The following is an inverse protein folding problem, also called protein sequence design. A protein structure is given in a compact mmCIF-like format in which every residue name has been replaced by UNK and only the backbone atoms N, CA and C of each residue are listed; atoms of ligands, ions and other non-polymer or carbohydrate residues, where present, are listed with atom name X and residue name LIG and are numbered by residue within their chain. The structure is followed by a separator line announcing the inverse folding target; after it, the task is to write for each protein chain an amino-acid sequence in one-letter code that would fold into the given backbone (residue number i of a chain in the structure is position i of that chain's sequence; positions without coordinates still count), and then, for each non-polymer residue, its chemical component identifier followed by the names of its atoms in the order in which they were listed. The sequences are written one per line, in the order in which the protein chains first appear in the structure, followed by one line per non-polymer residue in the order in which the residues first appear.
data_IF_527129144338
#
_entry.id   IF_527129144338
#
_cell.length_a   1.000
_cell.length_b   1.000
_cell.length_c   1.000
_cell.angle_alpha   90.00
_cell.angle_beta   90.00
_cell.angle_gamma   90.00
#
_symmetry.space_group_name_H-M   'P 1'
#
loop_
_entity.id
_entity.type
_entity.pdbx_description
1 polymer ?
#
# COMPACT_ATOMS: atom_id res chain seq x y z
N UNK A 1 0.93 -17.15 -1.74
CA UNK A 1 -0.06 -16.74 -2.55
C UNK A 1 -0.45 -15.71 -2.15
N UNK A 2 -1.19 -14.95 -3.30
CA UNK A 2 -2.19 -13.66 -2.93
C UNK A 2 -3.47 -14.37 -2.49
N UNK A 3 -3.65 -13.92 -1.12
CA UNK A 3 -5.01 -14.28 -0.17
C UNK A 3 -6.55 -13.52 -0.80
N UNK A 4 -6.20 -12.40 -0.61
CA UNK A 4 -7.10 -11.02 -1.11
C UNK A 4 -6.05 -10.19 -1.18
N UNK A 5 -6.51 -10.21 -2.61
CA UNK A 5 -5.70 -8.70 -3.52
C UNK A 5 -6.65 -7.78 -3.31
N UNK A 6 -6.33 -6.36 -3.05
CA UNK A 6 -8.00 -5.49 -3.14
C UNK A 6 -7.21 -4.09 -4.58
N UNK A 7 -5.88 -3.82 -3.92
CA UNK A 7 -5.21 -3.07 -4.63
C UNK A 7 -3.71 -3.61 -5.49
N UNK A 8 -3.19 -2.79 -6.35
CA UNK A 8 -1.81 -3.12 -6.58
C UNK A 8 -1.60 -2.14 -7.62
N UNK A 9 0.07 -1.57 -7.56
CA UNK A 9 0.53 -0.67 -8.44
C UNK A 9 2.24 -1.22 -8.71
N UNK A 10 3.11 -0.93 -9.97
CA UNK A 10 4.16 -1.08 -9.99
C UNK A 10 4.75 0.04 -10.31
N UNK A 11 6.08 -0.60 -9.84
CA UNK A 11 7.63 0.02 -9.80
C UNK A 11 8.26 -0.43 -10.83
N UNK A 12 8.23 0.70 -12.42
CA UNK A 12 9.21 0.25 -13.34
C UNK A 12 10.15 -0.06 -13.52
N UNK A 13 10.76 0.86 -12.35
CA UNK A 13 12.72 1.22 -12.53
C UNK A 13 13.16 -0.10 -11.82
N UNK A 14 12.33 -0.64 -10.70
CA UNK A 14 12.69 -1.92 -10.18
C UNK A 14 12.09 -2.87 -10.11
N UNK A 15 11.58 -2.98 -11.23
CA UNK A 15 10.36 -4.08 -12.00
C UNK A 15 9.43 -5.01 -10.43
N UNK A 16 8.88 -3.75 -9.88
CA UNK A 16 8.33 -4.41 -8.25
C UNK A 16 7.03 -4.22 -8.29
N UNK A 17 6.22 -5.09 -8.22
CA UNK A 17 4.33 -4.80 -7.64
C UNK A 17 4.23 -5.15 -5.79
N UNK A 18 3.60 -3.84 -6.13
CA UNK A 18 2.99 -3.51 -4.61
C UNK A 18 1.24 -3.94 -4.32
N UNK A 19 0.78 -4.31 -3.53
CA UNK A 19 -0.47 -4.63 -3.31
C UNK A 19 -1.33 -4.35 -1.74
N UNK A 20 -1.90 -4.47 -1.67
CA UNK A 20 -2.73 -4.56 -0.52
C UNK A 20 -3.16 -6.03 -0.75
N UNK A 21 -3.07 -6.60 0.84
CA UNK A 21 -3.64 -7.92 0.80
C UNK A 21 -4.76 -7.81 2.00
N UNK A 22 -5.92 -7.92 2.25
CA UNK A 22 -7.02 -7.25 2.93
C UNK A 22 -7.59 -8.81 3.68
N UNK A 23 -7.25 -8.97 4.87
CA UNK A 23 -7.89 -10.61 5.29
C UNK A 23 -8.47 -10.51 6.28
N UNK A 24 -9.36 -11.19 6.90
CA UNK A 24 -10.15 -11.21 8.77
C UNK A 24 -9.15 -11.68 9.29
N UNK A 25 -8.12 -12.06 9.26
CA UNK A 25 -6.71 -12.18 9.79
C UNK A 25 -5.71 -10.75 10.39
N UNK A 26 -6.50 -9.94 9.36
CA UNK A 26 -5.20 -9.17 9.32
C UNK A 26 -4.84 -8.68 7.91
N UNK A 27 -4.87 -6.99 7.84
CA UNK A 27 -4.26 -6.51 6.80
C UNK A 27 -2.89 -6.08 6.49
N UNK A 28 -2.37 -6.29 5.16
CA UNK A 28 -0.87 -5.88 5.12
C UNK A 28 -0.92 -5.28 3.70
N UNK A 29 0.49 -4.53 3.91
CA UNK A 29 0.70 -3.80 1.97
C UNK A 29 2.24 -4.76 2.18
N UNK A 30 2.11 -5.05 0.87
CA UNK A 30 3.80 -6.18 0.32
C UNK A 30 3.69 -5.66 -0.92
N UNK A 31 5.26 -6.48 -0.68
CA UNK A 31 5.87 -6.20 -2.40
C UNK A 31 6.92 -7.65 -3.05
N UNK A 32 6.61 -7.90 -4.22
CA UNK A 32 7.42 -8.81 -4.75
C UNK A 32 7.98 -8.19 -6.15
N UNK A 33 9.28 -8.72 -6.59
CA UNK A 33 10.02 -8.59 -7.87
C UNK A 33 8.99 -9.01 -9.23
N UNK A 34 8.55 -8.61 -10.16
CA UNK A 34 7.56 -9.27 -11.15
C UNK A 34 7.69 -10.50 -11.54
N UNK A 35 8.73 -11.09 -11.20
CA UNK A 35 9.29 -12.65 -11.64
C UNK A 35 9.04 -13.49 -10.21
N UNK A 36 8.07 -12.85 -9.30
CA UNK A 36 7.40 -13.64 -8.35
C UNK A 36 8.34 -13.56 -6.99
N UNK A 37 9.81 -13.40 -7.21
CA UNK A 37 10.37 -14.02 -6.22
C UNK A 37 10.82 -12.05 -4.74
N UNK A 38 11.42 -12.65 -3.89
CA UNK A 38 11.49 -11.91 -2.88
C UNK A 38 10.44 -11.26 -2.18
N UNK A 39 9.23 -11.71 -1.68
CA UNK A 39 8.05 -11.40 -1.31
C UNK A 39 8.35 -10.66 0.05
N UNK A 40 7.94 -9.40 0.36
CA UNK A 40 8.34 -8.59 1.16
C UNK A 40 7.00 -8.17 1.96
N UNK A 41 6.60 -8.11 3.57
CA UNK A 41 5.56 -7.37 4.23
C UNK A 41 6.16 -6.06 4.62
N UNK A 42 5.63 -4.86 3.91
CA UNK A 42 6.38 -3.06 3.88
C UNK A 42 5.33 -3.19 5.43
N UNK A 43 4.25 -3.19 5.48
CA UNK A 43 3.25 -3.12 6.49
C UNK A 43 2.35 -4.24 7.06
N UNK A 44 2.18 -4.36 8.68
CA UNK A 44 1.35 -5.45 8.76
C UNK A 44 0.84 -4.94 10.09
N UNK A 45 1.04 -3.71 10.67
CA UNK A 45 -0.06 -3.18 11.88
C UNK A 45 -0.62 -1.92 11.46
N UNK A 46 -1.41 -1.71 12.20
CA UNK A 46 -2.07 0.03 11.65
C UNK A 46 -2.79 0.08 10.71
N UNK A 47 -3.07 -1.24 9.72
CA UNK A 47 -3.77 -1.18 9.46
C UNK A 47 -5.67 -2.15 9.42
N UNK A 48 -6.47 -1.73 8.43
CA UNK A 48 -8.06 -2.37 9.11
C UNK A 48 -8.41 -2.25 7.30
N UNK A 49 -8.51 -1.51 6.53
CA UNK A 49 -9.23 -1.93 5.27
C UNK A 49 -8.23 -0.85 4.14
N UNK A 50 -6.98 -1.37 3.56
CA UNK A 50 -6.12 -0.45 2.86
C UNK A 50 -7.11 -0.82 1.02
N UNK A 51 -7.90 0.08 0.70
CA UNK A 51 -8.51 0.04 -0.53
C UNK A 51 -7.72 0.37 -2.22
N UNK A 52 -6.79 1.22 -1.45
CA UNK A 52 -6.24 2.24 -2.51
C UNK A 52 -4.92 1.92 -2.50
N UNK A 53 -3.81 2.02 -2.91
CA UNK A 53 -2.45 2.04 -3.52
C UNK A 53 -2.06 2.84 -4.45
N UNK A 54 -1.03 3.27 -4.53
CA UNK A 54 -0.37 4.26 -5.66
C UNK A 54 1.03 4.39 -5.50
N UNK A 55 1.63 3.80 -6.53
CA UNK A 55 3.62 3.99 -6.43
C UNK A 55 3.68 5.42 -7.26
N UNK A 56 4.83 6.20 -6.31
CA UNK A 56 5.58 7.13 -7.08
C UNK A 56 7.14 5.92 -6.85
N UNK A 57 7.71 5.96 -8.26
CA UNK A 57 8.87 5.79 -8.39
C UNK A 57 9.93 6.39 -9.05
N UNK A 58 9.89 7.70 -8.95
CA UNK A 58 10.12 8.68 -9.02
C UNK A 58 10.67 9.49 -7.83
N UNK A 59 10.12 9.41 -6.83
CA UNK A 59 10.11 10.07 -5.25
C UNK A 59 10.80 9.31 -4.60
N UNK A 60 10.30 8.06 -4.86
CA UNK A 60 10.07 6.43 -4.07
C UNK A 60 9.66 7.02 -2.56
N UNK A 61 8.12 6.64 -3.29
CA UNK A 61 6.63 6.95 -2.28
C UNK A 61 6.11 5.98 -2.49
N UNK A 62 5.12 5.18 -1.64
CA UNK A 62 4.26 4.53 -1.39
C UNK A 62 3.32 5.16 -0.68
N UNK A 63 1.95 5.11 -1.42
CA UNK A 63 0.62 6.11 -0.56
C UNK A 63 -0.51 5.08 -0.57
N UNK A 64 -1.02 4.97 0.44
CA UNK A 64 -2.48 4.29 0.47
C UNK A 64 -2.94 4.56 1.41
N UNK A 65 -4.72 4.68 0.84
CA UNK A 65 -6.08 4.78 1.89
C UNK A 65 -6.36 3.28 2.15
N UNK A 66 -6.40 3.71 3.68
CA UNK A 66 -7.50 3.06 4.59
C UNK A 66 -8.67 3.07 4.83
N UNK A 67 -9.55 2.87 4.04
CA UNK A 67 -10.80 2.59 4.20
C UNK A 67 -11.23 2.39 5.61
N UNK A 68 -10.74 1.82 6.48
CA UNK A 68 -11.26 0.94 7.66
C UNK A 68 -10.36 2.26 8.85
N UNK A 69 -9.35 2.89 8.65
CA UNK A 69 -9.11 3.94 9.47
C UNK A 69 -9.18 5.81 8.98
N UNK A 70 -10.00 5.42 7.92
CA UNK A 70 -10.25 7.14 7.48
C UNK A 70 -8.94 7.87 7.70
N UNK A 71 -8.00 7.01 6.55
CA UNK A 71 -6.74 7.86 6.72
C UNK A 71 -5.94 7.67 4.86
N UNK A 72 -5.37 8.86 4.84
CA UNK A 72 -4.44 8.60 3.73
C UNK A 72 -2.48 8.73 4.28
N UNK A 73 -2.13 7.51 4.23
CA UNK A 73 -0.78 7.25 4.21
C UNK A 73 0.59 7.04 3.31
N UNK A 74 1.49 7.37 3.65
CA UNK A 74 2.58 7.44 2.83
C UNK A 74 4.08 6.83 3.32
N UNK A 75 4.86 6.09 3.09
CA UNK A 75 5.86 5.47 3.50
C UNK A 75 6.74 5.45 1.79
N UNK A 76 7.88 5.38 2.58
CA UNK A 76 9.09 4.86 1.69
C UNK A 76 8.57 3.33 1.07
N UNK A 77 9.01 3.60 -0.44
CA UNK A 77 8.99 1.94 -1.11
C UNK A 77 9.23 0.97 -0.50
N UNK A 78 10.79 1.18 0.15
CA UNK A 78 10.94 0.24 1.26
C UNK A 78 10.42 -0.03 2.74
N UNK A 79 9.35 0.50 2.95
CA UNK A 79 8.41 0.66 3.92
C UNK A 79 8.91 1.75 5.22
N UNK A 80 9.83 2.39 5.06
CA UNK A 80 10.77 3.17 5.88
C UNK A 80 9.94 4.75 6.17
N UNK A 81 9.67 5.39 7.10
CA UNK A 81 9.25 6.60 7.45
C UNK A 81 7.99 7.22 7.34
N UNK A 82 6.70 5.95 7.68
CA UNK A 82 5.17 5.63 7.74
C UNK A 82 4.91 7.09 8.22
N UNK A 83 4.16 7.79 7.61
CA UNK A 83 3.69 8.90 7.93
C UNK A 83 2.05 8.81 7.23
N UNK A 84 1.19 9.57 8.51
CA UNK A 84 -0.47 9.75 8.00
C UNK A 84 -0.21 11.33 7.37
N UNK A 85 -0.49 11.43 6.18
CA UNK A 85 -0.91 12.50 5.30
C UNK A 85 -2.24 13.04 5.83
N UNK A 86 -3.59 12.36 6.24
CA UNK A 86 -4.41 12.87 5.93
C UNK A 86 -5.34 11.91 7.04
N UNK A 87 -6.04 12.37 7.81
CA UNK A 87 -6.62 11.70 8.97
C UNK A 87 -8.34 12.59 9.63
N UNK A 88 -8.55 13.39 8.80
CA UNK A 88 -10.14 14.12 9.10
C UNK A 88 -10.48 14.55 7.80
N UNK A 89 -12.02 15.22 7.60
CA UNK A 89 -12.37 15.00 6.54
C UNK A 89 -12.34 13.87 5.90
N UNK A 90 -12.21 12.69 5.99
CA UNK A 90 -12.35 12.02 5.25
C UNK A 90 -13.26 10.87 5.52
N UNK A 91 -14.01 10.44 4.30
CA UNK A 91 -15.34 8.89 4.92
C UNK A 91 -14.51 7.93 3.84
N UNK A 92 -14.48 6.95 4.62
CA UNK A 92 -14.03 5.19 3.73
C UNK A 92 -13.46 5.85 2.35
N UNK A 93 -12.37 6.64 2.41
CA UNK A 93 -11.49 6.59 0.76
C UNK A 93 -11.06 5.17 0.75
N UNK A 94 -11.24 5.17 -0.82
CA UNK A 94 -10.68 4.39 -1.42
C UNK A 94 -10.15 4.12 -2.58
N UNK A 95 -9.37 4.93 -2.89
CA UNK A 95 -9.00 5.41 -4.42
C UNK A 95 -8.19 6.31 -4.01
N UNK A 96 -7.28 6.17 -4.58
CA UNK A 96 -5.78 7.46 -4.50
C UNK A 96 -4.97 6.98 -6.34
N UNK A 97 -4.66 8.37 -7.15
CA UNK A 97 -3.42 7.99 -7.94
C UNK A 97 -2.27 9.17 -7.62
N UNK A 98 -0.92 9.29 -8.45
CA UNK A 98 -0.22 9.98 -8.46
C UNK A 98 0.29 9.80 -9.45
N UNK A 99 0.66 11.34 -10.10
CA UNK A 99 1.08 11.76 -11.71
C UNK A 99 2.68 11.39 -11.92
#
# INVERSE_FOLDING_TARGET
GLNNAVALDFDYREQMIYWTDVTTQGSMIRRMHINGSNVQVLHRTGLSNPDGLAVDWVGGNLYWCDKGRDTIEVSKLNGAYRTVLVNSGLREPRALVVD
#
